data_IF_918698065153
#
_entry.id   IF_918698065153
#
_cell.length_a   1.000
_cell.length_b   1.000
_cell.length_c   1.000
_cell.angle_alpha   90.00
_cell.angle_beta   90.00
_cell.angle_gamma   90.00
#
_symmetry.space_group_name_H-M   'P 1'
#
loop_
_entity.id
_entity.type
_entity.pdbx_description
1 polymer ?
#
# COMPACT_ATOMS: atom_id res chain seq x y z
N UNK A 1 18.04 -5.35 12.51
CA UNK A 1 19.06 -4.34 12.92
C UNK A 1 18.62 -3.65 11.54
N UNK A 2 18.79 -2.05 11.81
CA UNK A 2 18.67 -1.25 10.60
C UNK A 2 20.20 -1.58 10.03
N UNK A 3 20.36 -1.40 9.16
CA UNK A 3 21.78 -1.34 8.26
C UNK A 3 21.68 -0.94 6.69
N UNK A 4 23.03 -0.20 5.97
CA UNK A 4 23.26 0.26 4.89
C UNK A 4 23.12 -1.13 4.28
N UNK A 5 23.90 -2.09 4.39
CA UNK A 5 23.67 -3.16 3.49
C UNK A 5 21.97 -3.22 2.80
N UNK A 6 20.73 -3.02 3.83
CA UNK A 6 19.13 -3.31 3.42
C UNK A 6 19.39 -2.82 1.94
N UNK A 7 19.35 -1.31 2.28
CA UNK A 7 19.29 -0.40 1.03
C UNK A 7 20.22 -0.95 -0.19
N UNK A 8 21.58 -1.18 -0.16
CA UNK A 8 22.16 -1.65 -0.81
C UNK A 8 21.71 -2.73 -1.94
N UNK A 9 21.46 -3.19 -0.90
CA UNK A 9 20.34 -5.19 -2.00
C UNK A 9 19.72 -4.50 -2.15
N UNK A 10 18.17 -3.33 -2.21
CA UNK A 10 17.01 -3.00 -2.38
C UNK A 10 17.59 -2.21 -3.71
N UNK A 11 18.52 -1.60 -3.89
CA UNK A 11 19.00 -0.64 -5.34
C UNK A 11 19.62 -1.95 -6.21
N UNK A 12 20.63 -2.93 -5.73
CA UNK A 12 21.03 -3.78 -6.35
C UNK A 12 19.97 -4.81 -7.51
N UNK A 13 18.71 -5.27 -6.23
CA UNK A 13 17.67 -5.85 -7.09
C UNK A 13 17.01 -4.85 -8.40
N UNK A 14 16.87 -3.63 -7.70
CA UNK A 14 16.32 -2.98 -8.84
C UNK A 14 17.03 -2.68 -10.36
N UNK A 15 18.91 -2.88 -9.78
CA UNK A 15 19.59 -2.91 -11.11
C UNK A 15 19.20 -4.07 -11.57
N UNK A 16 19.43 -4.82 -10.80
CA UNK A 16 19.50 -6.81 -11.74
C UNK A 16 17.87 -6.71 -12.30
N UNK A 17 17.03 -6.05 -11.64
CA UNK A 17 15.16 -6.03 -12.64
C UNK A 17 15.33 -5.40 -13.92
N UNK A 18 16.52 -4.64 -14.02
CA UNK A 18 16.27 -3.50 -15.29
C UNK A 18 15.66 -4.20 -16.61
N UNK A 19 16.34 -5.42 -16.95
CA UNK A 19 15.96 -6.16 -18.11
C UNK A 19 14.19 -5.95 -18.38
N UNK A 20 13.28 -5.97 -16.86
CA UNK A 20 12.00 -6.37 -16.90
C UNK A 20 11.55 -5.17 -16.84
N UNK A 21 12.01 -3.48 -17.05
CA UNK A 21 11.64 -2.19 -17.84
C UNK A 21 11.44 -2.52 -18.90
N UNK A 22 10.52 -1.66 -19.51
CA UNK A 22 10.49 -0.57 -20.66
C UNK A 22 10.82 -0.07 -20.62
N UNK A 23 11.90 0.06 -21.82
CA UNK A 23 12.67 1.04 -22.47
C UNK A 23 11.79 2.12 -23.47
N UNK A 24 11.71 3.42 -23.14
CA UNK A 24 10.73 4.30 -23.91
C UNK A 24 11.44 4.97 -25.35
N UNK A 25 11.19 5.14 -26.31
CA UNK A 25 12.31 5.63 -27.01
C UNK A 25 13.25 6.66 -26.59
N UNK A 26 12.97 7.25 -25.48
CA UNK A 26 14.39 7.91 -25.18
C UNK A 26 14.71 6.96 -23.61
N UNK A 27 16.15 6.26 -24.21
CA UNK A 27 16.92 5.23 -23.38
C UNK A 27 16.84 5.24 -22.09
N UNK A 28 16.85 6.97 -21.27
CA UNK A 28 16.68 7.50 -19.74
C UNK A 28 15.61 7.70 -19.07
N UNK A 29 14.48 7.15 -20.24
CA UNK A 29 13.16 7.68 -19.73
C UNK A 29 12.66 5.86 -18.93
N UNK A 30 12.38 5.97 -17.44
CA UNK A 30 11.97 4.96 -16.85
C UNK A 30 10.43 5.12 -17.12
N UNK A 31 9.78 3.39 -17.06
CA UNK A 31 8.56 3.26 -16.39
C UNK A 31 7.98 3.39 -15.34
N UNK A 32 8.87 4.01 -14.19
CA UNK A 32 8.81 4.13 -12.74
C UNK A 32 9.57 3.10 -11.96
N UNK A 33 10.22 3.67 -10.97
CA UNK A 33 10.90 3.31 -9.83
C UNK A 33 10.70 3.62 -8.58
N UNK A 34 10.91 2.68 -7.72
CA UNK A 34 11.35 3.00 -6.10
C UNK A 34 11.43 2.36 -5.25
N UNK A 35 11.55 2.94 -3.60
CA UNK A 35 12.07 2.55 -2.81
C UNK A 35 11.46 2.92 -1.28
N UNK A 36 10.62 2.13 -0.98
CA UNK A 36 10.03 2.11 0.55
C UNK A 36 11.10 2.05 1.27
N UNK A 37 11.36 2.77 2.97
CA UNK A 37 12.27 1.99 3.72
C UNK A 37 11.40 2.44 4.98
N UNK A 38 12.12 2.54 5.94
CA UNK A 38 12.42 3.17 7.22
C UNK A 38 12.69 4.29 7.32
N UNK A 39 12.12 5.50 8.26
CA UNK A 39 12.97 6.73 8.08
C UNK A 39 14.40 6.82 8.55
N UNK A 40 15.29 6.88 7.87
CA UNK A 40 17.10 6.42 7.96
C UNK A 40 17.56 8.32 9.36
N UNK A 41 16.93 8.14 10.41
CA UNK A 41 17.06 8.84 11.52
C UNK A 41 18.36 9.47 11.47
N UNK A 42 19.52 9.13 11.82
CA UNK A 42 21.08 9.31 11.58
C UNK A 42 21.58 10.18 10.47
N UNK A 43 20.51 9.83 9.33
CA UNK A 43 20.75 10.49 7.87
C UNK A 43 20.31 12.24 8.15
N UNK A 44 19.08 11.74 8.65
CA UNK A 44 18.62 13.07 8.59
C UNK A 44 18.77 13.95 10.16
N UNK A 45 19.02 13.25 11.04
CA UNK A 45 19.52 14.42 11.84
C UNK A 45 21.13 14.83 11.48
N UNK A 46 21.66 14.32 10.78
CA UNK A 46 23.07 14.82 10.22
C UNK A 46 22.40 16.09 9.20
N UNK A 47 21.52 15.85 7.74
CA UNK A 47 21.24 16.67 7.71
C UNK A 47 20.64 17.63 7.40
N UNK A 48 19.94 17.67 8.65
CA UNK A 48 19.02 18.94 9.59
C UNK A 48 19.90 19.80 10.41
N UNK A 49 20.95 19.04 11.02
CA UNK A 49 21.90 19.42 11.70
C UNK A 49 22.50 20.84 10.99
N UNK A 50 22.55 20.82 9.79
CA UNK A 50 23.51 21.75 9.12
C UNK A 50 22.43 22.88 8.84
N UNK A 51 21.33 22.71 9.48
CA UNK A 51 20.37 24.08 9.13
C UNK A 51 20.18 24.02 10.55
N UNK A 52 20.48 23.79 11.90
CA UNK A 52 20.94 24.30 13.40
C UNK A 52 19.69 23.70 14.03
N UNK A 53 18.51 22.55 13.13
CA UNK A 53 17.69 21.69 13.28
C UNK A 53 17.93 20.65 14.23
N UNK A 54 17.23 20.42 15.48
CA UNK A 54 17.21 19.02 15.89
C UNK A 54 16.05 18.30 16.34
N UNK A 55 16.26 17.56 15.45
CA UNK A 55 15.05 16.35 15.10
C UNK A 55 14.82 15.80 16.56
N UNK A 56 13.61 15.59 16.75
CA UNK A 56 12.63 14.52 17.84
C UNK A 56 13.54 13.51 17.90
N UNK A 57 12.86 12.48 18.99
CA UNK A 57 13.33 10.81 18.80
C UNK A 57 12.91 10.40 17.56
N UNK A 58 12.85 9.14 16.94
CA UNK A 58 12.71 8.35 16.86
C UNK A 58 10.87 7.88 16.75
N UNK A 59 10.06 8.15 16.03
CA UNK A 59 8.53 7.97 16.47
C UNK A 59 7.81 9.19 16.84
N UNK A 60 8.53 10.41 17.26
CA UNK A 60 7.96 11.47 18.14
C UNK A 60 8.02 12.41 16.71
N UNK A 61 8.11 12.47 15.48
CA UNK A 61 8.09 13.02 14.22
C UNK A 61 8.13 12.36 13.19
N UNK A 62 7.60 12.81 12.11
CA UNK A 62 7.27 12.33 11.03
C UNK A 62 8.08 12.92 9.78
N UNK A 63 7.94 12.52 8.58
CA UNK A 63 8.53 12.97 7.51
C UNK A 63 7.32 12.74 6.13
N UNK A 64 7.05 14.03 5.97
CA UNK A 64 6.38 14.08 4.34
C UNK A 64 7.37 13.88 2.94
N UNK A 65 7.00 13.29 2.15
CA UNK A 65 7.79 13.33 1.01
C UNK A 65 6.94 13.70 -0.22
N UNK A 66 6.79 15.13 -0.90
CA UNK A 66 5.89 15.60 -1.65
C UNK A 66 6.54 16.10 -2.74
N UNK A 67 5.89 15.82 -3.98
CA UNK A 67 5.77 16.43 -5.28
C UNK A 67 5.55 17.48 -5.19
N UNK A 68 5.69 18.22 -5.79
CA UNK A 68 4.72 19.98 -6.14
C UNK A 68 5.12 20.52 -7.26
N UNK A 69 3.97 21.64 -7.52
CA UNK A 69 4.32 22.36 -9.10
C UNK A 69 5.82 23.17 -9.21
N UNK A 70 6.39 22.71 -10.20
CA UNK A 70 7.74 23.58 -10.66
C UNK A 70 7.71 25.31 -10.46
N UNK A 71 6.07 25.50 -11.31
CA UNK A 71 5.87 26.73 -11.21
C UNK A 71 5.86 27.46 -9.46
N UNK A 72 6.27 28.61 -9.43
CA UNK A 72 7.12 29.04 -8.17
C UNK A 72 5.76 29.86 -7.51
N UNK A 73 4.74 30.14 -8.48
CA UNK A 73 3.89 30.78 -7.51
C UNK A 73 2.69 29.82 -7.35
N UNK A 74 2.06 28.95 -8.09
CA UNK A 74 1.68 27.41 -7.57
C UNK A 74 2.56 26.71 -6.76
N UNK A 75 3.82 26.62 -6.69
CA UNK A 75 4.45 25.62 -5.80
C UNK A 75 4.54 26.53 -4.28
N UNK A 76 4.17 27.87 -4.23
CA UNK A 76 4.44 28.76 -2.77
C UNK A 76 2.69 28.85 -2.20
N UNK A 77 1.49 28.85 -2.89
CA UNK A 77 0.44 28.45 -2.95
C UNK A 77 0.20 26.83 -2.32
N UNK A 78 0.88 26.43 -3.02
CA UNK A 78 0.56 24.77 -2.31
C UNK A 78 1.44 24.63 -0.91
N UNK A 79 3.26 24.98 -0.70
CA UNK A 79 3.37 25.46 0.56
C UNK A 79 2.57 26.37 1.86
N UNK A 80 1.72 26.86 1.11
CA UNK A 80 1.07 27.45 2.22
C UNK A 80 -0.12 27.13 2.28
N UNK A 81 -0.77 26.12 1.58
CA UNK A 81 -2.16 25.48 2.18
C UNK A 81 -1.15 24.19 2.95
N UNK A 82 -0.56 23.49 2.70
CA UNK A 82 0.18 22.60 3.45
C UNK A 82 0.31 22.98 5.06
N UNK A 83 1.00 24.17 5.12
CA UNK A 83 1.29 24.75 6.27
C UNK A 83 0.17 25.31 7.04
N UNK A 84 -1.36 25.60 6.94
CA UNK A 84 -2.45 26.08 6.76
C UNK A 84 -3.10 24.72 7.80
N UNK A 85 -2.96 23.69 6.55
CA UNK A 85 -3.46 22.59 7.24
C UNK A 85 -2.51 21.44 8.31
N UNK A 86 -0.96 21.89 8.79
CA UNK A 86 -0.46 21.66 9.23
C UNK A 86 -0.74 22.43 11.01
N UNK A 87 -1.43 23.88 10.51
CA UNK A 87 -1.73 24.57 12.11
C UNK A 87 -2.80 24.19 12.45
N UNK A 88 -3.98 23.71 11.70
CA UNK A 88 -5.25 23.24 11.88
C UNK A 88 -5.20 22.10 12.51
N UNK A 89 -4.54 20.94 12.22
CA UNK A 89 -4.40 19.43 12.59
C UNK A 89 -3.44 19.84 14.07
N UNK A 90 -2.98 20.70 14.61
CA UNK A 90 -2.27 20.91 15.26
C UNK A 90 -0.75 20.29 15.49
N UNK A 91 -0.11 20.08 13.90
CA UNK A 91 1.09 20.16 13.45
C UNK A 91 2.29 21.59 13.76
N UNK A 92 3.23 20.61 14.28
CA UNK A 92 4.52 22.01 14.41
C UNK A 92 5.37 21.35 13.26
N UNK A 93 5.37 22.20 12.25
CA UNK A 93 7.01 22.32 11.08
C UNK A 93 7.62 22.42 11.68
N UNK A 94 8.62 21.25 11.11
CA UNK A 94 10.26 21.89 12.37
C UNK A 94 11.03 22.25 11.10
N UNK A 95 11.06 21.92 9.69
CA UNK A 95 11.86 22.43 8.33
C UNK A 95 11.14 21.10 7.43
N UNK A 96 11.85 22.27 6.36
CA UNK A 96 11.12 22.30 4.69
C UNK A 96 12.10 21.92 4.38
N UNK A 97 12.68 21.11 3.60
CA UNK A 97 14.00 20.49 2.75
C UNK A 97 13.54 19.91 0.92
N UNK A 98 14.00 20.76 0.61
CA UNK A 98 14.65 20.60 -1.58
C UNK A 98 15.23 19.38 -0.93
N UNK A 99 14.53 17.91 -1.89
CA UNK A 99 15.53 16.90 -1.90
C UNK A 99 16.58 17.09 -3.24
N UNK A 100 17.80 16.99 -2.79
CA UNK A 100 18.68 17.08 -3.38
C UNK A 100 18.52 15.87 -4.49
N UNK A 101 18.56 16.33 -5.90
CA UNK A 101 18.40 15.22 -7.26
C UNK A 101 19.34 15.63 -8.20
N UNK A 102 19.68 14.52 -9.12
CA UNK A 102 21.02 14.77 -10.12
C UNK A 102 19.86 14.70 -11.68
N UNK A 103 19.64 15.41 -12.08
CA UNK A 103 18.57 16.05 -13.05
C UNK A 103 19.41 15.10 -14.57
N UNK A 104 20.36 15.28 -14.59
CA UNK A 104 21.39 14.77 -15.68
C UNK A 104 21.27 13.53 -16.00
N UNK A 105 21.30 12.74 -15.50
CA UNK A 105 20.32 10.94 -15.05
C UNK A 105 19.39 10.60 -16.19
N UNK A 106 18.01 11.84 -15.91
CA UNK A 106 17.37 11.66 -16.27
C UNK A 106 17.01 11.90 -18.22
N UNK A 107 16.31 11.39 -18.57
CA UNK A 107 15.53 11.40 -19.91
C UNK A 107 15.15 13.00 -20.40
N UNK A 108 15.34 13.50 -21.37
CA UNK A 108 14.41 15.07 -21.79
C UNK A 108 13.56 15.01 -21.41
N UNK A 109 12.52 13.77 -22.19
CA UNK A 109 10.85 13.67 -21.89
C UNK A 109 10.38 13.86 -21.00
N UNK A 110 11.14 13.20 -19.51
CA UNK A 110 11.35 12.62 -18.20
C UNK A 110 11.63 14.32 -17.78
N UNK A 111 12.78 14.67 -17.22
CA UNK A 111 13.18 16.14 -17.18
C UNK A 111 11.85 17.04 -17.36
N UNK A 112 11.18 17.51 -18.46
CA UNK A 112 10.29 18.36 -18.36
C UNK A 112 9.11 18.16 -17.66
N UNK A 113 8.87 17.03 -17.32
CA UNK A 113 8.06 16.73 -16.16
C UNK A 113 8.20 16.36 -15.07
N UNK A 114 8.96 16.67 -14.50
CA UNK A 114 9.76 16.07 -13.12
C UNK A 114 9.29 17.29 -12.13
N UNK A 115 8.23 16.88 -10.99
CA UNK A 115 8.00 17.83 -9.90
C UNK A 115 9.22 18.60 -9.05
N UNK A 116 8.73 19.64 -8.10
CA UNK A 116 9.95 19.95 -7.58
C UNK A 116 9.54 18.92 -6.44
N UNK A 117 11.04 18.69 -5.92
CA UNK A 117 10.58 17.14 -4.58
C UNK A 117 11.11 17.49 -3.53
N UNK A 118 10.01 17.66 -2.15
CA UNK A 118 10.17 18.18 -0.72
C UNK A 118 10.34 17.38 0.09
N UNK A 119 11.09 17.28 1.44
CA UNK A 119 10.27 16.45 2.98
C UNK A 119 10.17 17.73 3.49
N UNK A 120 9.00 17.24 4.30
CA UNK A 120 8.84 18.31 5.84
C UNK A 120 8.53 17.32 6.57
N UNK A 121 9.84 18.01 7.35
CA UNK A 121 9.77 17.17 9.03
C UNK A 121 8.91 17.95 9.73
N UNK A 122 8.36 17.05 10.59
CA UNK A 122 6.83 17.46 11.00
C UNK A 122 6.87 17.03 12.66
N UNK A 123 5.88 17.01 13.86
CA UNK A 123 5.74 17.05 15.13
C UNK A 123 4.50 17.16 15.91
N UNK A 124 3.91 16.56 16.61
CA UNK A 124 2.24 17.01 16.84
C UNK A 124 2.94 17.81 18.01
N UNK A 125 2.26 18.90 18.06
CA UNK A 125 2.24 19.93 19.48
C UNK A 125 2.19 19.28 20.44
N UNK A 126 1.06 18.40 21.03
CA UNK A 126 0.31 17.67 21.78
C UNK A 126 0.58 16.39 20.96
N UNK A 127 1.38 15.54 21.83
CA UNK A 127 1.66 13.98 21.16
C UNK A 127 0.56 13.20 22.03
N UNK A 128 0.11 12.26 20.72
CA UNK A 128 -0.54 11.50 20.48
C UNK A 128 -0.91 10.42 21.80
N UNK A 129 -1.53 9.51 22.05
CA UNK A 129 -1.52 8.44 23.07
C UNK A 129 -0.99 7.42 22.29
N UNK A 130 -0.89 7.03 21.20
CA UNK A 130 -0.20 6.68 20.32
C UNK A 130 0.42 6.53 18.48
N UNK A 131 1.05 6.13 18.45
CA UNK A 131 2.09 6.27 17.09
C UNK A 131 0.76 5.60 16.20
N UNK A 132 0.01 4.62 16.31
CA UNK A 132 -1.24 5.31 15.18
C UNK A 132 -2.51 5.91 15.05
N UNK A 133 -2.69 6.50 16.55
CA UNK A 133 -3.16 7.83 16.49
C UNK A 133 -2.88 9.00 15.15
N UNK A 134 -1.32 9.23 15.76
CA UNK A 134 -0.41 9.93 14.95
C UNK A 134 -0.32 9.82 13.48
N UNK A 135 -0.36 8.47 13.11
CA UNK A 135 -0.60 8.14 11.47
C UNK A 135 -2.24 8.33 10.85
N UNK A 136 -2.99 8.18 11.82
CA UNK A 136 -4.43 8.74 11.87
C UNK A 136 -4.56 10.26 11.88
N UNK A 137 -3.90 10.95 12.12
CA UNK A 137 -3.62 12.44 12.31
C UNK A 137 -3.14 12.76 10.95
N UNK A 138 -2.14 12.16 10.34
CA UNK A 138 -1.44 12.61 9.14
C UNK A 138 -2.05 11.93 7.97
N UNK A 139 -2.67 10.83 8.35
CA UNK A 139 -3.98 10.35 7.25
C UNK A 139 -5.10 11.81 6.87
N UNK A 140 -5.31 12.19 7.91
CA UNK A 140 -6.41 13.18 7.60
C UNK A 140 -5.77 14.77 7.27
N UNK A 141 -4.55 15.04 7.92
CA UNK A 141 -4.07 16.04 7.16
C UNK A 141 -3.70 15.83 5.68
N UNK A 142 -2.97 15.04 5.14
CA UNK A 142 -2.96 14.48 4.07
C UNK A 142 -3.87 15.17 3.16
N UNK A 143 -5.40 14.16 3.48
CA UNK A 143 -6.39 13.84 2.72
C UNK A 143 -6.89 15.51 2.46
N UNK A 144 -6.91 16.18 3.34
CA UNK A 144 -7.29 17.60 3.48
C UNK A 144 -6.89 18.68 2.82
N UNK A 145 -5.56 18.28 2.83
CA UNK A 145 -4.37 19.11 1.90
C UNK A 145 -4.79 18.49 0.51
N UNK A 146 -4.74 17.29 -0.18
CA UNK A 146 -5.32 16.81 -1.40
C UNK A 146 -6.61 17.19 -2.00
N UNK A 147 -7.50 17.57 -1.22
CA UNK A 147 -8.68 18.13 -1.66
C UNK A 147 -8.88 19.56 -1.62
N UNK A 148 -8.05 20.47 -1.03
CA UNK A 148 -7.53 21.79 -1.53
C UNK A 148 -7.08 21.99 -2.34
N UNK A 149 -5.79 21.02 -2.83
CA UNK A 149 -4.86 21.17 -4.15
C UNK A 149 -5.61 20.56 -5.24
N UNK A 150 -6.47 20.22 -5.16
CA UNK A 150 -6.92 19.08 -5.97
C UNK A 150 -6.79 19.90 -8.16
N UNK A 151 -7.20 21.02 -7.84
CA UNK A 151 -6.86 21.70 -9.36
C UNK A 151 -5.14 21.89 -9.52
N UNK A 152 -4.17 22.01 -9.00
CA UNK A 152 -2.49 21.98 -8.83
C UNK A 152 -2.08 20.53 -8.86
N UNK A 153 -0.86 20.31 -9.43
CA UNK A 153 -0.11 19.50 -9.36
C UNK A 153 0.49 18.75 -7.98
N UNK A 154 0.06 18.24 -7.17
CA UNK A 154 0.27 17.84 -6.07
C UNK A 154 0.36 16.76 -5.70
N UNK A 155 1.07 16.10 -5.35
CA UNK A 155 0.87 14.71 -4.57
C UNK A 155 1.96 14.42 -3.57
N UNK A 156 1.33 13.33 -2.16
CA UNK A 156 1.78 13.18 -1.38
C UNK A 156 2.51 11.68 -1.38
N UNK A 157 3.41 11.80 -1.62
CA UNK A 157 4.34 10.48 -1.96
C UNK A 157 3.95 9.60 -0.41
N UNK A 158 5.11 10.09 0.11
CA UNK A 158 4.87 9.73 1.89
C UNK A 158 4.32 10.84 2.92
N UNK A 159 3.96 10.09 3.91
CA UNK A 159 3.75 11.22 5.21
C UNK A 159 3.40 10.27 6.56
N UNK A 160 4.54 10.17 6.81
CA UNK A 160 4.52 8.94 7.94
C UNK A 160 5.32 9.00 9.07
N UNK A 161 5.12 8.61 10.87
CA UNK A 161 6.23 8.74 11.15
C UNK A 161 7.66 7.53 11.29
N UNK A 162 7.03 6.30 10.29
CA UNK A 162 7.86 4.92 10.65
C UNK A 162 8.67 5.00 8.63
N UNK A 163 8.21 5.66 7.88
CA UNK A 163 8.25 5.23 6.51
C UNK A 163 8.37 6.47 5.92
N UNK A 164 9.28 6.43 4.67
CA UNK A 164 9.57 7.22 3.75
C UNK A 164 9.92 6.41 2.56
N UNK A 165 9.31 6.72 1.17
CA UNK A 165 9.57 6.63 -0.17
C UNK A 165 10.63 7.48 -1.16
N UNK A 166 11.28 6.96 -2.13
CA UNK A 166 11.41 7.52 -3.17
C UNK A 166 11.63 7.03 -4.09
N UNK A 167 10.66 7.66 -5.34
CA UNK A 167 10.37 7.12 -6.31
C UNK A 167 10.27 7.95 -7.16
N UNK A 168 9.93 7.90 -8.43
CA UNK A 168 9.65 8.33 -9.82
C UNK A 168 9.75 7.55 -11.04
N UNK A 169 9.84 8.97 -12.37
CA UNK A 169 9.66 8.14 -13.63
C UNK A 169 11.29 7.74 -13.67
N UNK A 170 12.09 6.95 -13.43
CA UNK A 170 13.93 7.24 -13.52
C UNK A 170 13.60 5.40 -13.65
N UNK A 171 14.90 5.21 -14.49
CA UNK A 171 15.48 4.18 -14.81
C UNK A 171 16.16 3.37 -13.05
N UNK A 172 15.68 2.02 -13.45
CA UNK A 172 16.00 1.63 -12.05
C UNK A 172 17.59 1.33 -11.51
N UNK A 173 18.37 1.11 -12.79
CA UNK A 173 19.72 1.46 -12.10
C UNK A 173 19.96 2.80 -11.84
N UNK A 174 19.31 3.89 -12.20
CA UNK A 174 19.88 5.64 -12.00
C UNK A 174 19.20 5.59 -10.45
N UNK A 175 17.89 5.33 -9.88
CA UNK A 175 17.26 5.50 -8.53
C UNK A 175 18.45 6.69 -7.75
N UNK A 176 19.46 5.21 -7.52
CA UNK A 176 20.42 5.77 -6.52
C UNK A 176 21.42 7.14 -7.07
N UNK A 177 21.64 7.26 -8.27
CA UNK A 177 22.11 8.54 -8.90
C UNK A 177 21.72 9.53 -8.33
N UNK A 178 20.07 9.34 -9.09
CA UNK A 178 18.91 10.85 -9.02
C UNK A 178 18.88 10.79 -7.50
N UNK A 179 18.84 10.11 -6.80
CA UNK A 179 18.44 10.29 -5.52
C UNK A 179 20.06 10.87 -4.41
N UNK A 180 20.50 11.81 -4.37
CA UNK A 180 21.56 11.55 -3.81
C UNK A 180 21.42 11.51 -2.72
N UNK A 181 20.17 11.57 -1.39
CA UNK A 181 20.08 11.11 -0.15
C UNK A 181 20.87 9.43 -0.49
N UNK A 182 20.14 8.54 -1.20
CA UNK A 182 20.20 6.87 -1.41
C UNK A 182 21.84 6.51 -1.02
N UNK A 183 22.82 7.92 -1.46
CA UNK A 183 23.97 7.40 -1.24
C UNK A 183 24.93 7.49 -0.21
N UNK A 184 24.21 8.32 1.06
CA UNK A 184 24.75 8.73 2.38
C UNK A 184 24.97 7.17 3.13
N UNK A 185 25.87 6.65 3.58
CA UNK A 185 26.23 5.52 4.48
C UNK A 185 25.47 5.51 6.08
N UNK A 186 24.80 6.76 6.23
CA UNK A 186 23.65 6.52 7.19
C UNK A 186 22.55 6.47 7.28
N UNK A 187 22.41 6.74 5.67
CA UNK A 187 21.15 6.20 4.89
C UNK A 187 20.88 4.73 5.46
N UNK A 188 20.07 4.40 6.76
CA UNK A 188 19.82 3.03 6.43
C UNK A 188 18.71 2.23 7.49
N UNK A 189 18.01 1.26 6.89
CA UNK A 189 16.75 0.80 8.01
C UNK A 189 17.10 -0.79 7.99
N UNK A 190 16.14 -1.31 8.25
CA UNK A 190 16.01 -2.96 9.18
C UNK A 190 15.40 -3.85 7.79
N UNK A 191 14.38 -2.86 6.72
CA UNK A 191 13.51 -3.01 5.52
C UNK A 191 14.15 -2.16 4.45
N UNK A 192 13.77 -3.09 3.34
CA UNK A 192 13.29 -2.32 2.22
C UNK A 192 12.47 -2.93 1.29
N UNK A 193 11.68 -1.74 0.64
CA UNK A 193 10.75 -2.61 -0.21
C UNK A 193 10.68 -1.87 -1.92
N UNK A 194 10.82 -2.87 -2.77
CA UNK A 194 11.50 -2.09 -3.91
C UNK A 194 10.34 -2.79 -5.26
N UNK A 195 10.18 -1.41 -5.74
CA UNK A 195 8.95 -2.03 -6.84
C UNK A 195 9.88 -1.16 -8.38
N UNK A 196 9.92 -2.30 -9.62
CA UNK A 196 10.29 -1.78 -10.91
C UNK A 196 8.95 -1.83 -11.76
N UNK A 197 9.07 -0.78 -12.16
CA UNK A 197 7.80 -0.77 -13.26
C UNK A 197 6.15 -0.02 -12.65
N UNK A 198 4.92 0.67 -13.40
CA UNK A 198 3.78 0.60 -12.85
C UNK A 198 2.63 0.20 -13.96
N UNK A 199 1.65 -0.17 -13.13
CA UNK A 199 0.45 -0.52 -13.85
C UNK A 199 0.76 -0.57 -15.54
N UNK A 200 0.88 -1.17 -16.03
CA UNK A 200 -0.06 -1.27 -17.44
C UNK A 200 -1.15 -0.65 -18.52
N UNK A 201 -1.86 -0.55 -17.23
CA UNK A 201 -2.95 0.46 -18.06
C UNK A 201 -3.56 1.21 -17.79
N UNK A 202 -2.22 2.28 -17.02
CA UNK A 202 -2.45 3.35 -17.06
C UNK A 202 -1.24 3.80 -18.01
N UNK A 203 -1.06 5.58 -18.10
CA UNK A 203 0.01 6.41 -18.77
C UNK A 203 1.20 6.33 -17.55
N UNK A 204 2.10 5.94 -17.67
CA UNK A 204 3.59 6.76 -16.44
C UNK A 204 3.03 7.59 -15.98
N UNK A 205 3.38 7.88 -15.14
CA UNK A 205 3.34 9.22 -14.08
C UNK A 205 4.29 9.17 -13.24
N UNK A 206 4.47 10.08 -12.59
CA UNK A 206 5.59 10.20 -11.33
C UNK A 206 4.91 9.84 -10.04
N UNK A 207 3.31 10.44 -10.13
CA UNK A 207 2.60 9.48 -8.99
C UNK A 207 2.06 8.28 -8.65
N UNK A 208 1.84 7.60 -9.75
CA UNK A 208 1.85 6.44 -10.08
C UNK A 208 2.97 5.33 -10.06
N UNK A 209 4.26 5.34 -10.06
CA UNK A 209 5.54 4.79 -9.37
C UNK A 209 5.16 4.05 -8.54
N UNK A 210 5.73 3.08 -8.24
CA UNK A 210 5.80 1.98 -6.93
C UNK A 210 6.36 2.45 -5.91
N UNK A 211 7.02 1.91 -4.86
CA UNK A 211 6.08 1.83 -3.89
C UNK A 211 5.06 2.88 -3.59
N UNK A 212 3.86 2.55 -3.64
CA UNK A 212 3.29 3.19 -2.39
C UNK A 212 3.15 3.15 -0.95
N UNK A 213 2.41 3.98 0.22
CA UNK A 213 2.61 4.40 1.16
C UNK A 213 3.12 3.02 2.04
N UNK A 214 2.33 1.74 1.64
CA UNK A 214 2.21 0.38 2.40
C UNK A 214 2.42 -0.90 1.32
N UNK A 215 2.71 -0.65 0.13
CA UNK A 215 2.58 -1.95 -0.35
C UNK A 215 3.25 -1.53 -1.71
N UNK A 216 3.85 -2.46 -2.33
CA UNK A 216 3.75 -2.57 -3.66
C UNK A 216 3.15 -4.02 -4.19
N UNK A 217 2.27 -3.69 -5.62
CA UNK A 217 1.69 -4.57 -6.48
C UNK A 217 2.11 -5.06 -7.83
N UNK A 218 2.00 -6.09 -7.79
CA UNK A 218 2.92 -7.03 -9.49
C UNK A 218 1.51 -7.61 -9.57
N UNK A 219 0.57 -6.92 -10.60
CA UNK A 219 -0.66 -8.34 -11.18
C UNK A 219 -2.15 -6.61 -11.76
N UNK A 220 -2.83 -7.35 -10.93
CA UNK A 220 -4.29 -6.58 -12.07
C UNK A 220 -5.72 -6.93 -11.03
N UNK A 221 -6.25 -5.95 -10.54
CA UNK A 221 -7.61 -5.92 -9.50
C UNK A 221 -8.55 -6.17 -10.52
N UNK A 222 -9.17 -7.10 -11.14
CA UNK A 222 -10.29 -7.43 -12.09
C UNK A 222 -11.61 -6.62 -11.51
N UNK A 223 -11.70 -6.95 -9.99
CA UNK A 223 -12.63 -6.08 -9.88
C UNK A 223 -13.13 -5.04 -9.45
N UNK A 224 -12.28 -4.17 -9.69
CA UNK A 224 -12.07 -2.73 -9.25
C UNK A 224 -13.61 -1.75 -9.72
N UNK A 225 -14.35 -1.84 -10.30
CA UNK A 225 -15.26 -1.14 -10.43
C UNK A 225 -16.36 -1.44 -9.40
N UNK A 226 -16.23 -2.27 -9.21
CA UNK A 226 -16.95 -2.69 -7.60
C UNK A 226 -16.68 -2.47 -6.83
N UNK A 227 -15.48 -2.95 -5.86
CA UNK A 227 -14.57 -2.36 -4.90
C UNK A 227 -15.02 -0.96 -4.83
N UNK A 228 -14.63 0.09 -5.72
CA UNK A 228 -14.93 1.70 -5.83
C UNK A 228 -15.99 2.20 -5.42
N UNK A 229 -16.95 1.36 -5.83
CA UNK A 229 -17.86 1.56 -5.54
C UNK A 229 -18.75 1.31 -4.44
N UNK A 230 -18.26 0.17 -3.62
CA UNK A 230 -18.43 -0.42 -2.22
C UNK A 230 -17.76 0.48 -1.35
N UNK A 231 -16.33 0.90 -2.03
CA UNK A 231 -15.84 2.19 -0.80
C UNK A 231 -16.23 3.36 -1.05
N UNK A 232 -16.82 3.96 -1.26
CA UNK A 232 -17.62 5.22 -1.83
C UNK A 232 -18.76 5.46 -0.96
N UNK A 233 -19.20 4.32 -1.20
CA UNK A 233 -20.75 3.98 -0.08
C UNK A 233 -20.49 3.76 1.11
N UNK A 234 -19.35 2.97 1.94
CA UNK A 234 -19.02 2.66 2.95
C UNK A 234 -18.34 4.23 3.33
N UNK A 235 -17.79 4.62 3.14
CA UNK A 235 -17.14 5.90 3.14
C UNK A 235 -18.21 7.09 3.84
N UNK A 236 -19.26 6.84 3.02
CA UNK A 236 -20.20 7.81 3.76
C UNK A 236 -20.94 7.91 5.70
N UNK A 237 -20.67 6.39 5.72
CA UNK A 237 -21.29 5.72 6.69
C UNK A 237 -20.21 5.49 7.82
N UNK A 238 -18.96 5.16 7.47
CA UNK A 238 -17.82 4.54 8.39
C UNK A 238 -17.60 5.80 9.95
N UNK A 239 -17.41 4.72 11.35
CA UNK A 239 -17.17 5.15 12.16
C UNK A 239 -16.20 4.30 12.59
N UNK A 240 -15.12 5.32 13.01
CA UNK A 240 -13.84 4.53 13.88
C UNK A 240 -13.75 5.33 15.06
N UNK A 241 -13.02 5.03 16.14
CA UNK A 241 -12.87 6.34 17.64
C UNK A 241 -11.15 6.54 16.90
N UNK A 242 -10.77 6.23 15.83
CA UNK A 242 -9.82 7.12 15.66
C UNK A 242 -9.71 7.97 14.63
N UNK A 243 -11.14 8.09 13.66
CA UNK A 243 -11.56 9.46 12.87
C UNK A 243 -12.19 10.28 13.87
N UNK A 244 -12.01 11.48 13.53
CA UNK A 244 -12.70 12.43 14.34
C UNK A 244 -13.82 12.70 13.24
N UNK A 245 -14.78 13.85 13.56
CA UNK A 245 -15.90 14.42 12.42
C UNK A 245 -15.54 14.89 11.20
N UNK A 246 -14.00 15.25 11.35
CA UNK A 246 -13.42 15.68 9.93
C UNK A 246 -13.36 14.36 8.65
N UNK A 247 -13.28 13.13 9.12
CA UNK A 247 -13.42 12.07 8.40
C UNK A 247 -14.67 12.13 6.91
N UNK A 248 -15.79 13.10 7.86
CA UNK A 248 -17.03 12.75 6.40
C UNK A 248 -16.48 13.99 5.44
N UNK A 249 -15.71 14.36 5.77
CA UNK A 249 -14.99 15.98 4.98
C UNK A 249 -14.12 15.22 4.38
N UNK A 250 -13.30 14.16 4.45
CA UNK A 250 -12.47 13.44 3.41
C UNK A 250 -12.99 12.48 2.07
N UNK A 251 -13.87 12.67 2.28
CA UNK A 251 -14.44 11.77 0.64
C UNK A 251 -14.80 12.32 -1.05
N UNK A 252 -14.37 11.82 -1.31
CA UNK A 252 -14.43 10.45 -1.92
C UNK A 252 -12.49 9.91 -1.54
N UNK A 253 -12.50 8.64 -0.86
CA UNK A 253 -11.61 7.98 -0.70
C UNK A 253 -10.69 7.69 -1.53
N UNK A 254 -11.50 7.16 -2.79
CA UNK A 254 -10.75 6.64 -4.12
C UNK A 254 -11.50 7.82 -5.20
N UNK A 255 -10.52 7.97 -6.35
CA UNK A 255 -11.30 8.70 -7.51
C UNK A 255 -11.36 8.38 -9.16
N UNK A 256 -12.12 8.34 -9.54
CA UNK A 256 -12.28 7.89 -11.10
C UNK A 256 -10.99 8.17 -11.39
N UNK A 257 -10.63 6.68 -12.64
CA UNK A 257 -9.38 6.95 -13.53
C UNK A 257 -7.43 6.82 -12.49
N UNK A 258 -7.53 6.34 -11.43
CA UNK A 258 -6.70 6.38 -10.41
C UNK A 258 -6.52 4.36 -11.03
N UNK A 259 -5.03 3.80 -10.52
CA UNK A 259 -4.77 2.41 -10.82
C UNK A 259 -5.48 1.32 -10.21
N UNK A 260 -5.58 0.56 -10.99
CA UNK A 260 -5.64 -0.56 -9.62
C UNK A 260 -5.60 -0.84 -8.28
N UNK A 261 -3.89 -0.70 -8.26
CA UNK A 261 -3.08 -0.73 -7.45
C UNK A 261 -3.24 0.15 -6.38
N UNK A 262 -3.52 1.71 -7.31
CA UNK A 262 -3.36 2.63 -6.33
C UNK A 262 -4.71 3.05 -5.29
N UNK A 263 -5.70 2.11 -6.36
CA UNK A 263 -6.97 1.92 -5.41
C UNK A 263 -7.28 1.12 -4.41
N UNK A 264 -6.63 0.06 -4.41
CA UNK A 264 -5.69 -0.66 -3.44
C UNK A 264 -5.50 -0.48 -2.27
N UNK A 265 -4.06 0.89 -2.67
CA UNK A 265 -3.47 1.07 -1.52
C UNK A 265 -4.51 1.98 -0.49
N UNK A 266 -5.46 2.90 -1.37
CA UNK A 266 -6.22 3.28 -0.46
C UNK A 266 -7.43 2.69 0.09
N UNK A 267 -7.92 1.74 -0.31
CA UNK A 267 -8.31 0.69 0.61
C UNK A 267 -8.00 0.03 1.49
N UNK A 268 -6.09 -0.21 1.35
CA UNK A 268 -5.31 -1.05 2.54
C UNK A 268 -5.33 -0.17 3.54
N UNK A 269 -4.94 1.27 3.25
CA UNK A 269 -4.72 2.79 4.45
C UNK A 269 -6.22 2.97 4.85
N UNK A 270 -7.20 2.85 4.24
CA UNK A 270 -8.64 2.94 5.12
C UNK A 270 -8.86 2.14 6.40
N UNK A 271 -8.28 0.90 5.86
CA UNK A 271 -8.54 -0.40 7.11
C UNK A 271 -7.10 0.27 8.41
N UNK A 272 -6.39 0.32 7.83
CA UNK A 272 -5.39 0.60 8.39
C UNK A 272 -5.12 1.47 9.64
N UNK A 273 -5.77 2.80 9.31
CA UNK A 273 -6.12 4.28 9.72
C UNK A 273 -7.28 3.86 10.55
N UNK A 274 -8.18 3.06 10.34
CA UNK A 274 -9.34 2.74 10.90
C UNK A 274 -8.93 1.58 12.29
N UNK A 275 -8.25 1.40 12.27
CA UNK A 275 -7.36 0.65 13.36
C UNK A 275 -7.62 -1.29 13.44
N UNK A 276 -7.48 -1.14 11.97
CA UNK A 276 -7.08 -2.93 11.95
C UNK A 276 -5.73 -3.32 11.77
N UNK A 277 -4.94 -4.18 12.15
CA UNK A 277 -3.50 -4.38 11.93
C UNK A 277 -3.26 -4.72 10.17
N UNK A 278 -2.13 -4.74 9.73
CA UNK A 278 -1.77 -4.41 8.31
C UNK A 278 -2.02 -5.99 7.88
N UNK A 279 -1.37 -7.20 8.67
CA UNK A 279 -1.52 -8.57 8.16
C UNK A 279 -3.01 -8.53 8.08
N UNK A 280 -3.96 -8.28 9.09
CA UNK A 280 -5.65 -8.41 8.92
C UNK A 280 -6.35 -7.71 7.79
N UNK A 281 -5.84 -6.46 7.76
CA UNK A 281 -6.09 -5.84 6.62
C UNK A 281 -5.88 -6.36 5.17
N UNK A 282 -5.18 -6.95 4.88
CA UNK A 282 -4.81 -8.08 3.99
C UNK A 282 -5.28 -9.05 3.54
N UNK A 283 -5.77 -10.21 4.92
CA UNK A 283 -6.59 -10.56 4.75
C UNK A 283 -7.86 -10.81 4.22
N UNK A 284 -8.40 -9.66 4.59
CA UNK A 284 -10.26 -9.23 4.56
C UNK A 284 -9.72 -8.47 3.10
N UNK A 285 -8.88 -8.02 2.26
CA UNK A 285 -8.89 -7.35 1.31
C UNK A 285 -8.47 -8.53 0.11
N UNK A 286 -8.13 -9.16 0.49
CA UNK A 286 -7.40 -10.82 -0.24
C UNK A 286 -7.45 -12.24 0.18
N UNK A 287 -8.79 -12.36 0.55
CA UNK A 287 -9.50 -13.64 1.69
C UNK A 287 -8.74 -14.82 0.68
N UNK A 288 -8.78 -15.95 1.33
CA UNK A 288 -8.98 -17.26 0.66
C UNK A 288 -9.99 -17.87 0.39
N UNK A 289 -10.27 -18.53 -0.37
CA UNK A 289 -11.68 -18.93 -0.98
C UNK A 289 -11.97 -19.98 0.31
N UNK A 290 -13.26 -19.55 1.15
CA UNK A 290 -13.65 -20.53 2.42
C UNK A 290 -14.91 -21.10 2.74
N UNK A 291 -15.38 -20.13 1.20
CA UNK A 291 -17.11 -20.61 1.90
C UNK A 291 -17.22 -22.46 1.62
N UNK A 292 -16.56 -23.44 1.12
CA UNK A 292 -16.52 -24.60 1.12
C UNK A 292 -15.30 -25.65 1.46
N UNK A 293 -14.60 -24.91 2.38
CA UNK A 293 -13.54 -25.37 2.51
C UNK A 293 -13.49 -25.59 4.05
N UNK A 294 -13.57 -27.56 3.83
CA UNK A 294 -13.66 -28.21 4.85
C UNK A 294 -12.33 -28.41 5.87
N UNK A 295 -11.24 -28.20 5.21
CA UNK A 295 -10.12 -27.76 5.87
C UNK A 295 -9.90 -26.99 7.03
N UNK A 296 -10.55 -25.82 6.97
CA UNK A 296 -10.62 -24.46 7.64
C UNK A 296 -10.76 -24.96 8.92
N UNK A 297 -10.54 -24.79 9.97
CA UNK A 297 -11.45 -24.44 11.51
C UNK A 297 -12.74 -23.48 11.27
N UNK A 298 -14.09 -23.91 11.99
CA UNK A 298 -15.07 -23.49 12.53
C UNK A 298 -15.36 -21.76 12.38
N UNK A 299 -14.16 -21.21 13.18
CA UNK A 299 -14.03 -20.18 13.78
C UNK A 299 -13.15 -19.21 12.68
N UNK A 300 -12.59 -19.70 11.72
CA UNK A 300 -11.47 -19.39 10.76
C UNK A 300 -12.82 -19.20 9.69
N UNK A 301 -13.66 -20.05 9.39
CA UNK A 301 -14.89 -19.94 8.06
C UNK A 301 -15.80 -18.78 8.91
N UNK A 302 -16.42 -18.75 9.84
CA UNK A 302 -16.62 -17.48 10.31
C UNK A 302 -16.14 -16.18 11.01
N UNK A 303 -14.88 -16.07 10.92
CA UNK A 303 -13.86 -14.85 10.86
C UNK A 303 -14.27 -14.10 9.26
N UNK A 304 -14.21 -15.00 8.10
CA UNK A 304 -14.48 -14.57 6.71
C UNK A 304 -15.66 -14.50 6.54
N UNK A 305 -16.91 -15.04 6.60
CA UNK A 305 -17.90 -15.20 7.20
C UNK A 305 -18.81 -13.64 7.46
N UNK A 306 -17.87 -13.17 8.65
CA UNK A 306 -18.46 -12.05 9.68
C UNK A 306 -17.99 -11.15 8.78
N UNK A 307 -16.86 -10.88 7.99
CA UNK A 307 -16.37 -10.08 7.66
C UNK A 307 -16.77 -9.62 5.67
N UNK A 308 -17.01 -10.66 4.92
CA UNK A 308 -17.61 -10.67 3.68
C UNK A 308 -18.94 -9.69 4.05
N UNK A 309 -19.53 -9.52 4.84
CA UNK A 309 -20.58 -8.52 5.24
C UNK A 309 -20.08 -6.74 5.16
N UNK A 310 -18.81 -6.79 5.48
CA UNK A 310 -18.33 -5.41 5.89
C UNK A 310 -16.79 -5.13 4.55
N UNK A 311 -16.84 -5.99 3.67
CA UNK A 311 -15.59 -5.49 2.77
C UNK A 311 -15.40 -6.77 1.74
N UNK A 312 -16.02 -6.21 0.77
CA UNK A 312 -15.86 -6.94 -0.50
C UNK A 312 -13.96 -7.73 -0.84
N UNK A 313 -13.68 -8.94 -1.26
CA UNK A 313 -13.04 -9.26 -2.21
C UNK A 313 -12.43 -8.23 -2.93
N UNK A 314 -10.77 -7.82 -2.91
CA UNK A 314 -10.14 -7.14 -3.99
C UNK A 314 -9.23 -8.66 -4.83
N UNK A 315 -10.26 -8.44 -5.91
CA UNK A 315 -9.51 -10.06 -6.67
C UNK A 315 -9.13 -9.87 -8.05
N UNK A 316 -8.23 -10.68 -8.78
CA UNK A 316 -7.56 -10.47 -9.91
C UNK A 316 -6.02 -11.25 -9.49
N UNK A 317 -5.21 -11.56 -10.46
CA UNK A 317 -3.64 -12.01 -10.53
C UNK A 317 -2.92 -11.04 -9.48
N UNK A 318 -2.40 -11.53 -8.28
CA UNK A 318 -1.82 -10.32 -7.58
C UNK A 318 -0.63 -11.34 -6.66
N UNK A 319 0.36 -10.62 -6.79
CA UNK A 319 1.19 -11.09 -5.76
C UNK A 319 1.81 -9.28 -5.24
N UNK A 320 1.85 -8.86 -3.85
CA UNK A 320 2.01 -7.80 -2.96
C UNK A 320 2.95 -8.15 -2.19
N UNK A 321 3.99 -7.45 -1.76
CA UNK A 321 4.44 -6.66 -0.44
C UNK A 321 4.01 -5.63 0.14
N UNK A 322 3.85 -5.69 1.78
CA UNK A 322 3.06 -4.70 2.17
C UNK A 322 4.11 -4.64 3.42
N UNK A 323 4.06 -3.44 4.06
CA UNK A 323 4.57 -3.16 5.48
C UNK A 323 4.03 -1.87 5.92
N UNK A 324 3.88 -1.99 7.46
CA UNK A 324 3.82 -0.54 8.45
C UNK A 324 5.00 0.09 8.58
N UNK A 325 6.26 -0.33 8.27
CA UNK A 325 7.51 0.37 8.79
C UNK A 325 7.93 -0.63 9.97
N UNK A 326 7.42 -1.49 10.76
CA UNK A 326 7.93 -2.50 11.60
C UNK A 326 7.77 -3.96 11.68
N UNK A 327 6.15 -3.99 10.58
CA UNK A 327 5.61 -5.56 10.12
C UNK A 327 6.29 -5.52 8.47
N UNK A 328 6.53 -6.37 8.24
CA UNK A 328 6.58 -6.94 6.87
C UNK A 328 6.01 -7.64 6.15
N UNK A 329 5.59 -8.14 4.80
CA UNK A 329 4.52 -9.39 4.55
C UNK A 329 4.63 -9.35 3.00
N UNK A 330 4.17 -10.49 2.44
CA UNK A 330 4.17 -10.73 1.36
C UNK A 330 2.92 -11.34 1.00
N UNK A 331 1.96 -11.44 0.39
CA UNK A 331 0.70 -12.24 -0.07
C UNK A 331 0.72 -12.25 -1.34
N UNK A 332 -0.33 -14.15 -2.02
CA UNK A 332 -1.00 -14.09 -3.66
C UNK A 332 -2.16 -13.86 -3.60
N UNK A 333 -2.49 -13.93 -4.66
CA UNK A 333 -3.77 -13.75 -4.87
C UNK A 333 -4.20 -15.02 -4.45
N UNK A 334 -5.96 -16.07 -4.13
CA UNK A 334 -6.35 -16.81 -3.72
C UNK A 334 -6.13 -17.94 -4.98
N UNK A 335 -5.58 -17.89 -5.98
CA UNK A 335 -4.90 -18.47 -6.95
C UNK A 335 -3.71 -18.68 -7.23
N UNK A 336 -2.75 -18.05 -6.91
CA UNK A 336 -1.40 -17.92 -6.89
C UNK A 336 -0.69 -17.99 -8.49
N UNK A 337 -1.33 -17.05 -9.38
CA UNK A 337 -1.38 -16.15 -10.64
C UNK A 337 -0.50 -15.98 -10.70
N UNK A 338 0.39 -15.22 -10.11
CA UNK A 338 1.62 -14.71 -9.96
C UNK A 338 3.13 -15.24 -9.84
N UNK A 339 4.15 -15.26 -9.61
CA UNK A 339 4.60 -16.03 -9.13
C UNK A 339 5.52 -15.20 -7.76
N UNK A 340 5.54 -15.99 -6.79
CA UNK A 340 6.51 -14.95 -5.39
C UNK A 340 7.33 -16.42 -4.94
N UNK A 341 9.00 -15.49 -4.61
CA UNK A 341 9.10 -16.62 -3.75
C UNK A 341 10.44 -15.97 -2.87
N UNK A 342 10.44 -16.78 -1.61
CA UNK A 342 11.35 -16.21 -0.40
C UNK A 342 13.07 -17.01 -0.33
N UNK A 343 13.90 -16.10 0.47
CA UNK A 343 14.79 -17.20 0.99
C UNK A 343 15.57 -16.36 1.94
N UNK A 344 16.00 -17.13 2.85
CA UNK A 344 16.24 -16.82 4.47
C UNK A 344 17.70 -17.54 4.34
N UNK A 345 18.46 -16.57 5.20
CA UNK A 345 19.99 -16.52 5.30
C UNK A 345 20.56 -16.45 6.63
N UNK A 346 21.34 -17.31 7.02
CA UNK A 346 21.91 -17.40 8.30
C UNK A 346 22.25 -16.62 9.16
N UNK A 347 22.66 -15.23 8.43
CA UNK A 347 22.61 -14.27 8.91
C UNK A 347 21.77 -13.12 9.17
N UNK A 348 20.36 -13.79 8.93
CA UNK A 348 18.90 -13.65 9.09
C UNK A 348 18.45 -12.42 8.66
N UNK A 349 19.09 -12.53 6.84
CA UNK A 349 18.78 -11.41 5.92
C UNK A 349 17.52 -12.37 5.28
N UNK A 350 16.16 -11.76 4.72
CA UNK A 350 15.39 -12.36 4.14
C UNK A 350 14.68 -11.44 3.15
N UNK A 351 14.96 -12.59 2.25
CA UNK A 351 14.49 -11.72 0.36
C UNK A 351 12.83 -12.20 0.17
N UNK A 352 11.78 -11.21 0.03
CA UNK A 352 10.78 -12.05 -1.32
C UNK A 352 11.03 -11.51 -2.36
N UNK A 353 10.40 -12.26 -3.59
CA UNK A 353 11.31 -11.48 -4.70
C UNK A 353 9.84 -12.03 -5.61
N UNK A 354 9.49 -11.19 -6.92
CA UNK A 354 8.72 -12.44 -8.14
C UNK A 354 9.62 -13.53 -8.39
N UNK A 355 10.96 -13.11 -8.70
CA UNK A 355 11.62 -13.89 -9.56
C UNK A 355 13.17 -14.54 -8.54
N UNK A 356 13.90 -15.63 -8.85
CA UNK A 356 15.10 -15.73 -8.13
C UNK A 356 16.29 -15.25 -8.87
N UNK A 357 17.20 -15.12 -8.26
CA UNK A 357 18.76 -14.53 -8.88
C UNK A 357 18.30 -13.15 -8.68
N UNK A 358 17.45 -12.31 -8.26
CA UNK A 358 17.70 -10.59 -8.40
C UNK A 358 18.84 -9.89 -7.27
N UNK A 359 19.33 -11.23 -6.60
CA UNK A 359 20.14 -10.54 -5.52
C UNK A 359 21.10 -12.25 -5.77
N UNK A 360 22.60 -11.80 -6.47
CA UNK A 360 23.72 -12.78 -5.95
C UNK A 360 23.77 -13.00 -4.50
N UNK A 361 22.96 -13.76 -3.80
CA UNK A 361 23.50 -14.60 -2.58
C UNK A 361 24.56 -15.48 -2.58
N UNK A 362 25.57 -16.11 -1.68
CA UNK A 362 26.18 -16.94 -1.50
C UNK A 362 25.12 -18.39 -1.50
N UNK A 363 25.29 -19.18 -2.32
CA UNK A 363 24.36 -20.72 -1.75
C UNK A 363 24.74 -21.29 -0.38
N UNK A 364 26.17 -21.15 -0.18
CA UNK A 364 26.31 -21.36 2.10
C UNK A 364 25.43 -20.91 2.69
N UNK A 365 25.30 -19.64 2.51
CA UNK A 365 24.81 -18.88 3.36
C UNK A 365 23.29 -18.80 3.35
N UNK A 366 22.50 -19.64 2.26
CA UNK A 366 21.13 -19.80 2.48
C UNK A 366 20.40 -20.81 3.20
N UNK A 367 20.14 -20.82 4.22
CA UNK A 367 19.56 -21.62 4.58
C UNK A 367 17.90 -22.31 4.37
N UNK A 368 17.28 -21.61 3.64
CA UNK A 368 15.92 -21.84 3.54
C UNK A 368 16.02 -20.81 1.73
N UNK A 369 14.87 -22.01 1.22
CA UNK A 369 14.65 -21.13 -0.46
C UNK A 369 12.91 -21.89 -0.60
N UNK A 370 12.14 -21.39 -0.45
CA UNK A 370 10.94 -21.68 -0.67
C UNK A 370 9.69 -20.83 -1.65
N UNK A 371 8.72 -21.45 -2.14
CA UNK A 371 7.83 -20.50 -3.13
C UNK A 371 6.75 -20.03 -1.96
N UNK A 372 6.41 -19.01 -2.40
CA UNK A 372 5.03 -18.30 -1.59
C UNK A 372 3.67 -19.25 -2.21
N UNK A 373 3.18 -19.85 -1.24
CA UNK A 373 1.81 -20.12 -1.35
C UNK A 373 0.84 -19.97 -2.18
N UNK A 374 0.16 -19.76 -3.01
CA UNK A 374 -1.25 -19.14 -2.70
C UNK A 374 -2.14 -19.13 -1.35
N UNK A 375 -3.06 -18.19 -1.15
CA UNK A 375 -3.57 -18.27 0.04
C UNK A 375 -2.99 -17.99 1.26
N UNK A 376 -1.14 -18.27 1.16
CA UNK A 376 -0.88 -18.24 2.64
C UNK A 376 0.08 -16.86 2.24
N UNK A 377 0.10 -15.97 3.95
CA UNK A 377 1.02 -14.95 3.86
C UNK A 377 2.09 -15.35 4.77
N UNK A 378 3.63 -14.67 3.73
CA UNK A 378 4.95 -14.73 4.76
C UNK A 378 4.75 -13.17 5.21
N UNK A 379 4.94 -13.56 6.54
CA UNK A 379 4.95 -12.16 7.53
C UNK A 379 6.38 -11.95 8.37
N UNK A 380 6.67 -11.14 8.96
CA UNK A 380 8.07 -10.53 9.83
C UNK A 380 7.68 -9.30 10.36
N UNK A 381 7.71 -9.87 11.96
CA UNK A 381 7.33 -8.68 12.64
C UNK A 381 8.77 -8.25 13.12
N UNK A 382 9.06 -7.37 12.54
CA UNK A 382 10.55 -6.75 13.23
C UNK A 382 10.73 -6.12 14.67
N UNK A 383 10.08 -6.16 15.30
CA UNK A 383 9.98 -5.88 16.52
C UNK A 383 10.17 -7.28 17.74
N UNK A 384 9.26 -7.98 17.29
CA UNK A 384 9.70 -9.32 18.10
C UNK A 384 10.75 -10.37 17.08
N UNK A 385 11.55 -9.62 16.01
CA UNK A 385 12.81 -10.36 15.21
C UNK A 385 11.83 -12.12 14.68
N UNK A 386 10.66 -11.62 14.87
CA UNK A 386 9.77 -13.24 14.20
C UNK A 386 9.49 -13.34 12.59
N UNK A 387 9.45 -14.13 12.39
CA UNK A 387 8.63 -15.04 11.06
C UNK A 387 7.67 -15.69 11.34
N UNK A 388 6.51 -14.72 11.32
CA UNK A 388 5.19 -15.61 12.02
C UNK A 388 4.86 -16.28 11.18
N UNK A 389 3.80 -17.62 11.01
CA UNK A 389 3.62 -18.41 10.47
C UNK A 389 2.17 -17.90 9.42
N UNK A 390 1.88 -18.44 8.63
CA UNK A 390 0.02 -18.14 7.98
C UNK A 390 -0.84 -18.53 9.02
N UNK A 391 -0.65 -19.78 9.44
CA UNK A 391 -1.36 -20.43 10.40
C UNK A 391 -1.63 -19.80 11.93
N UNK A 392 -0.58 -19.46 11.93
CA UNK A 392 -0.59 -18.36 13.66
C UNK A 392 -1.30 -17.51 13.27
N UNK A 393 -1.09 -16.54 12.35
CA UNK A 393 -1.89 -15.55 11.92
C UNK A 393 -3.02 -15.59 12.24
N UNK A 394 -3.60 -16.62 10.80
CA UNK A 394 -5.33 -17.29 11.03
C UNK A 394 -5.95 -17.48 12.22
N UNK A 395 -4.86 -18.26 13.11
CA UNK A 395 -5.60 -18.34 14.37
C UNK A 395 -5.74 -17.13 15.29
N UNK A 396 -5.03 -15.98 15.51
CA UNK A 396 -5.01 -15.06 16.09
C UNK A 396 -6.12 -13.91 15.74
N UNK A 397 -6.44 -14.20 14.45
CA UNK A 397 -7.54 -13.49 14.08
C UNK A 397 -9.07 -13.74 14.50
N UNK A 398 -9.01 -15.24 13.63
CA UNK A 398 -10.02 -16.27 13.97
C UNK A 398 -10.84 -16.19 15.30
N UNK A 399 -9.90 -15.96 16.47
CA UNK A 399 -10.40 -16.32 17.73
C UNK A 399 -10.43 -15.19 18.76
N UNK A 400 -10.22 -13.84 18.19
CA UNK A 400 -10.23 -12.41 18.26
C UNK A 400 -11.65 -11.86 19.28
N UNK A 401 -12.69 -12.94 18.29
CA UNK A 401 -13.73 -12.60 18.79
C UNK A 401 -14.67 -13.37 18.22
N UNK A 402 -15.85 -14.16 18.71
CA UNK A 402 -16.37 -15.17 18.76
C UNK A 402 -17.66 -14.58 17.95
N UNK A 403 -17.10 -15.00 16.72
CA UNK A 403 -17.83 -13.86 14.97
C UNK A 403 -18.59 -15.53 15.22
N UNK A 404 -18.57 -16.75 15.28
CA UNK A 404 -20.15 -18.05 14.75
C UNK A 404 -21.27 -17.25 15.89
N UNK A 405 -21.12 -17.07 17.24
CA UNK A 405 -22.13 -16.72 17.84
C UNK A 405 -23.04 -14.72 17.31
N UNK A 406 -21.55 -14.16 16.72
CA UNK A 406 -22.50 -13.06 16.49
C UNK A 406 -23.29 -13.80 14.84
N UNK A 407 -22.97 -13.93 14.18
CA UNK A 407 -23.73 -14.26 12.81
C UNK A 407 -24.70 -15.05 13.07
N UNK A 408 -24.98 -16.32 14.16
CA UNK A 408 -26.23 -16.94 14.14
C UNK A 408 -26.74 -15.95 15.07
N UNK A 409 -26.44 -14.92 15.54
CA UNK A 409 -27.44 -13.96 16.42
C UNK A 409 -28.32 -12.75 15.54
N UNK A 410 -27.56 -12.89 14.11
CA UNK A 410 -27.93 -11.45 13.07
C UNK A 410 -27.77 -11.90 12.25
N UNK A 411 -27.55 -13.29 11.48
CA UNK A 411 -27.65 -13.46 10.05
C UNK A 411 -29.08 -14.18 9.34
N UNK A 412 -29.87 -13.59 8.99
CA UNK A 412 -31.06 -14.14 8.35
C UNK A 412 -30.95 -14.74 7.06
N UNK A 413 -31.38 -15.88 6.72
CA UNK A 413 -31.49 -16.24 5.21
C UNK A 413 -32.71 -16.38 5.11
N UNK A 414 -32.60 -15.70 3.61
CA UNK A 414 -33.94 -15.76 2.79
C UNK A 414 -34.59 -16.68 2.69
N UNK A 415 -34.01 -18.00 2.99
CA UNK A 415 -34.83 -19.51 2.88
C UNK A 415 -36.19 -19.36 3.93
N UNK A 416 -35.49 -18.36 5.20
CA UNK A 416 -36.24 -18.70 6.13
C UNK A 416 -37.66 -17.67 6.07
N UNK A 417 -37.55 -16.72 5.38
CA UNK A 417 -38.81 -15.73 4.52
C UNK A 417 -39.63 -16.27 3.42
N UNK A 418 -39.24 -17.29 2.61
CA UNK A 418 -39.43 -17.64 1.82
C UNK A 418 -40.77 -18.83 2.09
N UNK A 419 -41.76 -18.45 2.40
CA UNK A 419 -42.76 -19.38 2.78
C UNK A 419 -42.69 -20.52 1.45
N UNK A 420 -42.92 -22.03 2.05
CA UNK A 420 -43.15 -22.48 0.71
C UNK A 420 -44.73 -22.94 -0.34
N UNK A 421 -45.37 -21.93 0.18
CA UNK A 421 -46.55 -21.66 -0.84
C UNK A 421 -46.23 -21.13 -1.99
N UNK A 422 -45.72 -22.12 -3.09
CA UNK A 422 -46.54 -22.29 -4.08
C UNK A 422 -45.45 -20.61 -5.30
N UNK A 423 -44.12 -21.04 -5.35
CA UNK A 423 -43.87 -20.97 -6.97
C UNK A 423 -45.01 -21.80 -7.61
N UNK A 424 -46.09 -21.31 -7.81
CA UNK A 424 -46.39 -21.60 -9.30
C UNK A 424 -45.42 -22.20 -10.02
N UNK A 425 -44.91 -23.46 -10.71
CA UNK A 425 -43.71 -23.68 -11.97
C UNK A 425 -44.45 -23.13 -13.15
N UNK A 426 -44.24 -22.19 -13.14
CA UNK A 426 -44.53 -21.37 -14.32
C UNK A 426 -43.97 -22.37 -15.53
N UNK A 427 -44.21 -23.12 -16.23
CA UNK A 427 -43.62 -23.98 -17.50
C UNK A 427 -43.60 -22.60 -18.38
N UNK A 428 -42.89 -22.02 -18.47
CA UNK A 428 -42.32 -21.32 -19.64
C UNK A 428 -41.86 -22.11 -21.07
N UNK A 429 -42.23 -21.50 -21.84
CA UNK A 429 -42.56 -22.08 -23.02
C UNK A 429 -40.97 -22.20 -23.47
N UNK A 430 -40.10 -23.40 -24.03
CA UNK A 430 -38.60 -22.69 -24.83
C UNK A 430 -38.76 -21.67 -25.76
N UNK A 431 -39.50 -20.89 -26.09
CA UNK A 431 -39.30 -19.54 -26.95
C UNK A 431 -39.81 -18.72 -25.68
N UNK A 432 -40.51 -18.44 -24.81
CA UNK A 432 -40.49 -17.97 -24.04
C UNK A 432 -39.01 -17.83 -22.95
N UNK A 433 -38.54 -19.07 -22.38
CA UNK A 433 -37.52 -19.04 -21.95
C UNK A 433 -36.40 -18.31 -22.25
N UNK A 434 -36.23 -18.02 -24.25
CA UNK A 434 -34.99 -17.92 -24.75
C UNK A 434 -35.14 -16.05 -25.52
N UNK A 435 -36.25 -16.20 -25.50
CA UNK A 435 -36.77 -14.35 -25.10
C UNK A 435 -36.46 -13.70 -23.54
N UNK A 436 -36.71 -14.71 -22.72
CA UNK A 436 -36.53 -13.79 -21.36
C UNK A 436 -34.85 -13.65 -20.70
N UNK A 437 -34.23 -15.10 -21.24
CA UNK A 437 -33.00 -14.87 -21.21
C UNK A 437 -31.98 -13.62 -22.54
N UNK A 438 -32.57 -13.53 -23.38
CA UNK A 438 -31.94 -12.35 -23.99
C UNK A 438 -32.44 -10.88 -23.51
N UNK A 439 -33.69 -10.85 -23.00
CA UNK A 439 -34.15 -9.52 -22.52
C UNK A 439 -33.42 -9.14 -20.83
N UNK A 440 -32.48 -10.56 -20.54
CA UNK A 440 -31.90 -10.21 -19.29
C UNK A 440 -30.35 -10.22 -19.94
N UNK A 441 -30.04 -10.07 -20.71
CA UNK A 441 -28.30 -10.13 -21.30
C UNK A 441 -28.05 -11.52 -21.24
N UNK A 442 -28.74 -12.40 -20.99
CA UNK A 442 -27.92 -14.08 -21.39
C UNK A 442 -27.55 -14.25 -22.75
N UNK A 443 -25.74 -15.16 -22.57
CA UNK A 443 -25.77 -14.94 -24.04
C UNK A 443 -25.23 -16.07 -24.18
N UNK A 444 -24.65 -16.94 -24.87
CA UNK A 444 -24.08 -18.65 -25.47
C UNK A 444 -22.85 -18.89 -24.22
N UNK A 445 -22.32 -18.04 -23.71
CA UNK A 445 -21.08 -17.96 -22.82
C UNK A 445 -21.69 -18.24 -21.78
#
# INVERSE_FOLDING_TARGET
>A
IPSRKIIDYGLNILSNLTLRGAVSADPKAGDGVGILTQIPHQFFQKELAKSNVILPRPDDYAVGMFFLPNNSEERSHCLKVIKENFVRFNIELLFIREVPVKEDVLGVSVVNNRPSIFQFFIKEKVPSRSINQFESTLFLVRRHIELELKSFYFYPVSLSPRTIIYKGMVMSDLLKDFYLDLQDELFISSLSIVHQRFSTNTFPSWELAQPFRFLCHNGEINTLRGNLNWMNARAKISQSEYFSEDFKNINPLTFEGISDSAAFYNALEYLIIGGYDIEKAMMLLIPEAWEKNISHSKELNSFYDYHANYIEPWDGPAAMCFTDGRKIGGVLDRNGLRPSRYCETEDGLVLLSSEMGVLDLPPEKVIRRWRLEPRKMFFIDLDQKKIIQNEELKLKYSIEHNFENHLKKNQIFLKEFVSNDTLENDSFSNIDLKKNQIAFGYNKE
#
